data_IF_256015056401
#
_entry.id   IF_256015056401
#
_cell.length_a   1.000
_cell.length_b   1.000
_cell.length_c   1.000
_cell.angle_alpha   90.00
_cell.angle_beta   90.00
_cell.angle_gamma   90.00
#
_symmetry.space_group_name_H-M   'P 1'
#
loop_
_entity.id
_entity.type
_entity.pdbx_description
1 polymer ?
#
# COMPACT_ATOMS: atom_id res chain seq x y z
N UNK A 1 3.96 -27.26 3.74
CA UNK A 1 3.17 -26.23 3.70
C UNK A 1 2.50 -26.04 4.60
N UNK A 2 2.70 -24.71 5.17
CA UNK A 2 2.15 -24.23 6.58
C UNK A 2 0.75 -23.56 6.19
N UNK A 3 -0.55 -24.28 6.69
CA UNK A 3 -1.99 -23.27 6.22
C UNK A 3 -2.28 -22.02 6.20
N UNK A 4 -2.49 -21.73 5.50
CA UNK A 4 -3.03 -20.31 5.50
C UNK A 4 -3.80 -19.81 7.10
N UNK A 5 -4.03 -18.92 7.57
CA UNK A 5 -5.13 -18.70 8.64
C UNK A 5 -6.35 -18.59 8.20
N UNK A 6 -7.34 -19.12 9.07
CA UNK A 6 -8.09 -18.85 8.68
C UNK A 6 -8.86 -17.60 8.46
N UNK A 7 -10.04 -16.99 7.58
CA UNK A 7 -10.28 -15.66 7.20
C UNK A 7 -10.90 -14.86 8.46
N UNK A 8 -11.63 -15.82 9.65
CA UNK A 8 -12.11 -14.60 11.26
C UNK A 8 -10.62 -14.42 11.80
N UNK A 9 -10.19 -15.53 11.73
CA UNK A 9 -8.61 -14.78 12.58
C UNK A 9 -8.16 -13.32 11.90
N UNK A 10 -7.69 -13.87 10.85
CA UNK A 10 -7.37 -12.53 9.78
C UNK A 10 -7.65 -11.25 10.21
N UNK A 11 -9.57 -11.65 9.88
CA UNK A 11 -10.37 -10.55 9.90
C UNK A 11 -10.54 -9.52 12.09
N UNK A 12 -10.15 -10.41 12.66
CA UNK A 12 -9.47 -9.99 14.28
C UNK A 12 -8.52 -9.41 14.53
N UNK A 13 -7.70 -9.87 13.81
CA UNK A 13 -5.98 -9.40 14.41
C UNK A 13 -6.72 -8.15 13.14
N UNK A 14 -7.19 -7.80 12.25
CA UNK A 14 -7.11 -6.95 11.16
C UNK A 14 -8.18 -5.80 11.93
N UNK A 15 -9.18 -6.32 12.69
CA UNK A 15 -9.93 -5.12 13.30
C UNK A 15 -9.51 -4.34 14.92
N UNK A 16 -8.38 -5.26 15.33
CA UNK A 16 -7.71 -4.96 16.84
C UNK A 16 -6.99 -4.34 15.98
N UNK A 17 -5.63 -4.60 15.18
CA UNK A 17 -4.59 -3.25 14.63
C UNK A 17 -5.32 -1.56 13.72
N UNK A 18 -6.31 -1.71 13.04
CA UNK A 18 -7.19 -0.86 12.47
C UNK A 18 -7.93 0.06 13.83
N UNK A 19 -8.34 -0.60 14.96
CA UNK A 19 -8.74 0.44 16.22
C UNK A 19 -7.96 0.69 16.81
N UNK A 20 -6.65 0.00 16.76
CA UNK A 20 -5.57 0.53 18.28
C UNK A 20 -4.76 2.12 16.76
N UNK A 21 -4.47 2.10 15.72
CA UNK A 21 -4.39 2.98 14.91
C UNK A 21 -5.14 3.92 14.75
N UNK A 22 -6.24 4.05 14.52
CA UNK A 22 -7.56 5.21 14.78
C UNK A 22 -7.92 5.66 15.57
N UNK A 23 -7.57 4.57 16.95
CA UNK A 23 -8.28 5.30 18.10
C UNK A 23 -10.04 5.15 18.10
N UNK A 24 -10.51 4.47 16.72
CA UNK A 24 -11.71 4.55 16.79
C UNK A 24 -12.17 2.66 16.92
N UNK A 25 -13.78 2.54 17.24
CA UNK A 25 -14.41 1.08 17.26
C UNK A 25 -13.82 0.73 15.33
N UNK A 26 -13.75 -0.92 15.45
CA UNK A 26 -13.32 -1.61 14.24
C UNK A 26 -13.99 -2.98 14.83
N UNK A 27 -14.92 -3.62 14.21
CA UNK A 27 -15.30 -5.05 14.56
C UNK A 27 -15.79 -5.66 12.85
N UNK A 28 -15.41 -7.26 13.08
CA UNK A 28 -15.75 -8.09 12.22
C UNK A 28 -17.51 -8.57 11.82
N UNK A 29 -18.21 -8.15 11.23
CA UNK A 29 -19.39 -8.72 10.79
C UNK A 29 -19.08 -9.20 9.89
N UNK A 30 -19.48 -10.62 9.51
CA UNK A 30 -19.32 -11.34 8.59
C UNK A 30 -17.72 -11.45 7.71
N UNK A 31 -17.65 -10.98 6.68
CA UNK A 31 -16.61 -11.32 5.97
C UNK A 31 -15.85 -9.63 5.82
N UNK A 32 -16.52 -9.03 6.40
CA UNK A 32 -15.91 -7.24 6.56
C UNK A 32 -15.84 -7.17 8.17
N UNK A 33 -14.37 -6.59 8.04
CA UNK A 33 -14.14 -5.47 8.90
C UNK A 33 -14.72 -3.75 9.14
N UNK A 34 -16.12 -4.48 9.72
CA UNK A 34 -16.66 -2.84 9.61
C UNK A 34 -16.32 -1.40 10.79
N UNK A 35 -15.66 -0.08 9.88
CA UNK A 35 -15.29 0.42 10.70
C UNK A 35 -16.60 1.55 10.73
N UNK A 36 -15.98 2.93 10.97
CA UNK A 36 -17.07 4.26 11.63
C UNK A 36 -18.04 4.63 10.35
N UNK A 37 -19.14 4.58 10.29
CA UNK A 37 -19.89 5.16 9.47
C UNK A 37 -20.25 4.27 7.76
N UNK A 38 -19.32 4.77 6.98
CA UNK A 38 -19.38 3.53 5.78
C UNK A 38 -18.48 2.83 5.43
N UNK A 39 -17.31 3.39 6.25
CA UNK A 39 -16.19 2.20 5.70
C UNK A 39 -16.01 1.07 5.82
N UNK A 40 -15.16 -0.14 5.75
CA UNK A 40 -14.93 -1.01 6.04
C UNK A 40 -13.55 -1.81 5.14
N UNK A 41 -13.23 -2.77 5.88
CA UNK A 41 -11.92 -3.81 4.86
C UNK A 41 -12.27 -5.30 4.49
N UNK A 42 -12.11 -5.80 3.30
CA UNK A 42 -12.79 -7.09 3.34
C UNK A 42 -11.30 -7.95 2.76
N UNK A 43 -11.35 -9.36 2.86
CA UNK A 43 -10.39 -9.88 2.13
C UNK A 43 -10.90 -10.18 0.83
N UNK A 44 -9.79 -10.13 -0.09
CA UNK A 44 -9.63 -10.30 -1.42
C UNK A 44 -9.21 -11.98 -1.61
N UNK A 45 -9.74 -12.09 -2.99
CA UNK A 45 -9.12 -13.25 -3.72
C UNK A 45 -7.95 -13.49 -3.23
N UNK A 46 -7.50 -14.05 -3.14
CA UNK A 46 -5.80 -15.21 -2.59
C UNK A 46 -5.73 -15.40 -4.28
N UNK A 47 -4.59 -14.59 -4.59
CA UNK A 47 -3.73 -14.33 -6.10
C UNK A 47 -2.88 -14.99 -6.25
N UNK A 48 -2.13 -15.03 -4.63
CA UNK A 48 -0.53 -15.91 -4.78
C UNK A 48 -0.69 -17.28 -3.94
N UNK A 49 -1.23 -17.46 -3.37
CA UNK A 49 -1.38 -18.63 -2.62
C UNK A 49 -0.14 -19.31 -1.62
N UNK A 50 0.36 -17.89 -1.33
CA UNK A 50 1.05 -17.76 0.36
C UNK A 50 0.34 -17.40 1.30
N UNK A 51 0.42 -18.50 2.72
CA UNK A 51 0.46 -18.10 3.68
C UNK A 51 0.03 -16.93 4.27
N UNK A 52 1.64 -16.23 3.96
CA UNK A 52 1.41 -14.97 4.65
C UNK A 52 1.30 -13.88 3.51
N UNK A 53 0.11 -14.30 2.93
CA UNK A 53 0.04 -12.93 2.03
C UNK A 53 -1.70 -12.45 2.16
N UNK A 54 -1.53 -11.30 1.67
CA UNK A 54 -2.94 -10.76 2.13
C UNK A 54 -3.48 -9.98 1.14
N UNK A 55 -4.75 -9.95 -0.07
CA UNK A 55 -4.86 -9.71 -0.47
C UNK A 55 -6.58 -8.90 -0.05
N UNK A 56 -6.01 -6.99 0.36
CA UNK A 56 -6.86 -6.24 1.31
C UNK A 56 -7.57 -5.43 0.55
N UNK A 57 -8.81 -5.17 0.72
CA UNK A 57 -9.88 -4.21 -0.07
C UNK A 57 -10.74 -3.05 0.98
N UNK A 58 -9.50 -1.84 1.26
CA UNK A 58 -10.38 -0.81 1.97
C UNK A 58 -11.65 -0.42 0.80
N UNK A 59 -12.73 -0.44 1.72
CA UNK A 59 -13.99 0.11 1.08
C UNK A 59 -14.21 1.51 1.66
N UNK A 60 -14.20 2.56 1.12
CA UNK A 60 -14.92 4.18 1.74
C UNK A 60 -16.16 4.31 1.95
N UNK A 61 -16.97 3.12 1.03
CA UNK A 61 -18.74 3.33 0.84
C UNK A 61 -19.27 2.18 1.02
N UNK A 62 -19.26 1.23 1.88
CA UNK A 62 -20.38 0.10 1.98
C UNK A 62 -21.14 -0.51 0.89
N UNK A 63 -22.49 0.66 0.86
CA UNK A 63 -23.23 0.73 -0.07
C UNK A 63 -22.69 1.18 -1.66
N UNK A 64 -21.90 1.52 -1.94
CA UNK A 64 -21.26 1.69 -3.03
C UNK A 64 -19.83 1.15 -3.24
N UNK A 65 -19.49 -0.19 -3.13
CA UNK A 65 -18.01 -0.78 -3.14
C UNK A 65 -17.41 -0.92 -4.21
N UNK A 66 -18.34 -1.13 -5.69
CA UNK A 66 -18.13 -1.46 -6.61
C UNK A 66 -17.09 0.36 -7.49
N UNK A 67 -17.12 0.94 -6.56
CA UNK A 67 -16.53 2.73 -7.10
C UNK A 67 -15.70 2.98 -5.58
N UNK A 68 -15.56 2.76 -4.63
CA UNK A 68 -14.95 3.12 -3.55
C UNK A 68 -14.04 2.60 -2.72
N UNK A 69 -14.10 1.46 -3.67
CA UNK A 69 -12.95 0.42 -2.96
C UNK A 69 -11.24 0.56 -3.35
N UNK A 70 -10.39 0.45 -2.51
CA UNK A 70 -9.09 0.35 -2.87
C UNK A 70 -8.19 -0.64 -2.47
N UNK A 71 -7.79 -1.35 -3.23
CA UNK A 71 -7.36 -3.25 -3.45
C UNK A 71 -5.72 -2.88 -3.32
N UNK A 72 -5.16 -3.84 -2.35
CA UNK A 72 -4.17 -3.49 -2.15
C UNK A 72 -3.60 -5.04 -1.68
N UNK A 73 -2.24 -5.30 -1.60
CA UNK A 73 -1.90 -6.64 -1.72
C UNK A 73 -0.66 -7.00 -0.86
N UNK A 74 -0.23 -7.48 0.26
CA UNK A 74 0.63 -6.90 1.17
C UNK A 74 0.82 -9.21 1.68
N UNK A 75 2.64 -8.81 1.44
CA UNK A 75 3.13 -10.05 1.62
C UNK A 75 3.92 -9.93 2.60
N UNK A 76 3.63 -10.78 3.82
CA UNK A 76 4.65 -10.77 5.40
C UNK A 76 5.62 -11.93 5.16
N UNK A 77 6.49 -11.48 6.11
CA UNK A 77 7.82 -12.07 6.73
C UNK A 77 7.56 -12.48 8.26
N UNK A 78 8.36 -13.91 8.48
CA UNK A 78 8.36 -14.42 9.83
C UNK A 78 8.74 -15.88 9.92
N UNK A 79 9.11 -16.09 11.09
CA UNK A 79 9.15 -17.59 11.58
C UNK A 79 7.88 -18.08 11.31
N UNK A 80 7.13 -17.82 11.31
CA UNK A 80 5.36 -18.47 11.30
C UNK A 80 4.45 -18.18 10.62
N UNK A 81 3.13 -18.79 10.22
CA UNK A 81 2.05 -17.69 9.56
C UNK A 81 1.81 -16.86 10.01
N UNK A 82 1.82 -16.96 11.76
CA UNK A 82 0.87 -16.14 12.52
C UNK A 82 1.29 -14.69 12.26
N UNK A 83 3.30 -14.61 12.59
CA UNK A 83 3.75 -13.27 12.22
C UNK A 83 3.76 -13.32 11.26
N UNK A 84 3.70 -14.05 10.20
CA UNK A 84 3.72 -13.31 8.71
C UNK A 84 2.47 -12.53 8.61
N UNK A 85 1.75 -13.07 8.80
CA UNK A 85 0.46 -12.33 8.32
C UNK A 85 -0.17 -11.10 9.29
N UNK A 86 0.61 -11.04 10.64
CA UNK A 86 0.84 -9.77 11.69
C UNK A 86 1.50 -8.91 11.37
N UNK A 87 2.88 -9.06 10.45
CA UNK A 87 3.51 -8.09 9.37
C UNK A 87 3.27 -7.39 8.27
N UNK A 88 2.20 -9.10 8.03
CA UNK A 88 1.41 -8.06 6.48
C UNK A 88 0.64 -7.51 6.89
N UNK A 89 -0.18 -7.24 7.74
CA UNK A 89 -1.55 -6.63 8.39
C UNK A 89 -0.38 -5.08 8.55
N UNK A 90 0.88 -5.12 9.28
CA UNK A 90 1.15 -3.85 9.97
C UNK A 90 1.69 -3.11 8.87
N UNK A 91 2.78 -3.38 7.61
CA UNK A 91 2.85 -3.19 6.38
C UNK A 91 1.96 -2.67 5.82
N UNK A 92 1.08 -3.04 5.23
CA UNK A 92 -0.11 -2.37 5.02
C UNK A 92 -1.11 -1.46 5.70
N UNK A 93 -0.73 -1.82 6.79
CA UNK A 93 -1.45 -0.05 7.97
C UNK A 93 -0.51 0.94 7.93
N UNK A 94 0.81 0.82 8.07
CA UNK A 94 2.05 1.91 7.55
C UNK A 94 2.10 2.60 6.10
N UNK A 95 1.59 1.89 5.20
CA UNK A 95 1.85 2.42 4.11
C UNK A 95 0.08 2.72 3.67
N UNK A 96 -0.67 1.93 3.36
CA UNK A 96 -1.84 1.81 2.71
C UNK A 96 -3.29 2.46 3.34
N UNK A 97 -3.29 1.51 4.79
CA UNK A 97 -3.95 2.63 5.73
C UNK A 97 -3.77 3.62 5.78
N UNK A 98 -2.09 4.33 6.26
CA UNK A 98 -1.92 5.55 6.83
C UNK A 98 -2.22 6.55 5.33
N UNK A 99 -2.67 6.33 4.30
CA UNK A 99 -2.93 6.97 3.13
C UNK A 99 -4.43 7.19 3.57
N UNK A 100 -5.30 6.22 3.41
CA UNK A 100 -6.65 6.10 3.70
C UNK A 100 -7.00 6.77 4.86
N UNK A 101 -6.23 6.56 6.04
CA UNK A 101 -6.59 7.13 7.24
C UNK A 101 -6.47 8.50 7.36
N UNK A 102 -5.59 9.05 6.25
CA UNK A 102 -5.40 10.88 5.92
C UNK A 102 -6.40 11.24 4.90
N UNK A 103 -6.86 9.97 3.93
CA UNK A 103 -8.03 10.74 3.35
C UNK A 103 -9.11 11.16 4.31
N UNK A 104 -9.57 10.76 5.33
CA UNK A 104 -10.43 10.10 6.37
C UNK A 104 -10.24 11.08 7.08
N UNK A 105 -9.50 11.74 7.60
CA UNK A 105 -8.92 12.39 8.86
C UNK A 105 -8.60 13.35 8.84
N UNK A 106 -7.87 13.75 7.57
CA UNK A 106 -7.26 15.34 7.07
C UNK A 106 -6.44 16.13 8.58
N UNK A 107 -5.96 15.73 8.79
CA UNK A 107 -5.20 16.44 9.95
C UNK A 107 -3.56 16.16 10.44
N UNK A 108 -3.02 15.60 8.78
CA UNK A 108 -1.67 15.55 8.59
C UNK A 108 -0.36 14.62 9.65
N UNK A 109 -1.30 13.95 10.16
CA UNK A 109 -1.00 12.90 11.48
C UNK A 109 -0.26 11.64 10.57
N UNK A 110 -0.63 11.31 9.48
CA UNK A 110 -1.27 9.83 8.81
C UNK A 110 0.03 9.99 7.59
N UNK A 111 -0.07 10.91 7.01
CA UNK A 111 0.37 10.96 5.83
C UNK A 111 0.80 12.36 5.46
N UNK A 112 1.45 12.27 4.02
CA UNK A 112 1.72 13.69 3.14
C UNK A 112 1.28 14.05 1.68
N UNK A 113 0.92 15.40 1.54
CA UNK A 113 0.10 15.56 0.85
C UNK A 113 1.08 16.59 -0.11
N UNK A 114 0.70 16.42 -1.74
CA UNK A 114 1.20 16.96 -2.03
C UNK A 114 -0.05 17.67 -3.71
N UNK A 115 -0.29 18.88 -3.61
CA UNK A 115 -0.99 19.52 -4.67
C UNK A 115 -0.93 18.88 -6.03
N UNK A 116 -2.27 19.07 -6.69
CA UNK A 116 -2.09 19.05 -8.27
C UNK A 116 -1.56 19.44 -8.64
N UNK A 117 -0.54 20.67 -8.77
CA UNK A 117 0.57 21.57 -9.34
C UNK A 117 1.69 21.46 -8.83
N UNK A 118 1.78 20.35 -7.30
CA UNK A 118 3.45 20.22 -6.51
C UNK A 118 4.25 19.36 -7.86
N UNK A 119 5.21 19.92 -8.00
CA UNK A 119 6.67 19.68 -8.52
C UNK A 119 7.19 18.49 -8.06
N UNK A 120 6.74 17.67 -6.91
CA UNK A 120 7.18 16.68 -5.84
C UNK A 120 5.86 15.74 -6.46
N UNK A 121 4.17 15.73 -6.77
CA UNK A 121 3.57 15.26 -7.01
C UNK A 121 3.05 14.73 -8.55
N UNK A 122 1.90 14.44 -8.56
CA UNK A 122 1.29 13.58 -10.15
C UNK A 122 0.18 14.99 -10.79
N UNK A 123 0.99 15.65 -11.43
CA UNK A 123 -0.12 16.59 -12.42
C UNK A 123 -1.60 16.43 -12.55
N UNK A 124 -2.10 17.74 -11.78
CA UNK A 124 -3.67 17.34 -11.90
C UNK A 124 -4.33 16.52 -10.98
N UNK A 125 -3.61 16.16 -10.10
CA UNK A 125 -4.03 15.39 -9.12
C UNK A 125 -3.55 15.73 -7.83
N UNK A 126 -4.48 15.54 -6.22
CA UNK A 126 -3.92 15.37 -5.24
C UNK A 126 -3.64 14.23 -4.38
N UNK A 127 -2.29 14.33 -4.23
CA UNK A 127 -1.76 13.21 -4.29
C UNK A 127 -1.40 12.82 -2.35
N UNK A 128 -1.55 12.09 -1.61
CA UNK A 128 -2.11 11.67 -0.52
C UNK A 128 -1.07 10.45 -0.04
N UNK A 129 0.80 10.72 -0.20
CA UNK A 129 1.72 10.19 0.01
C UNK A 129 1.73 9.14 1.41
N UNK A 130 1.41 7.64 1.37
CA UNK A 130 1.37 7.13 2.68
C UNK A 130 2.79 6.89 3.67
N UNK A 131 3.25 6.19 4.44
CA UNK A 131 4.12 5.82 5.04
C UNK A 131 4.94 4.94 3.99
N UNK A 132 6.53 5.04 4.21
CA UNK A 132 7.46 4.19 3.81
C UNK A 132 8.15 3.37 4.85
N UNK A 133 7.95 2.06 5.03
CA UNK A 133 8.13 0.99 5.43
C UNK A 133 9.05 0.27 4.73
N UNK A 134 10.21 -0.16 5.38
CA UNK A 134 11.80 -1.04 5.23
C UNK A 134 11.59 -2.54 5.77
N UNK A 135 12.19 -3.20 5.04
CA UNK A 135 12.59 -4.98 6.22
C UNK A 135 13.65 -5.08 5.31
N UNK A 136 14.42 -5.81 5.97
CA UNK A 136 15.51 -6.71 5.45
C UNK A 136 15.95 -7.65 6.33
N UNK A 137 17.71 -7.84 6.16
CA UNK A 137 18.35 -8.67 6.96
C UNK A 137 19.91 -7.73 6.65
N UNK A 138 20.60 -8.30 7.79
CA UNK A 138 21.95 -7.51 7.86
C UNK A 138 21.73 -6.37 8.22
N UNK A 139 23.15 -5.22 8.02
CA UNK A 139 23.01 -4.16 8.14
C UNK A 139 22.94 -3.21 7.61
N UNK A 140 22.65 -2.87 6.39
CA UNK A 140 22.06 -2.38 5.09
C UNK A 140 20.62 -2.59 4.95
N UNK A 141 19.86 -3.59 6.12
CA UNK A 141 18.25 -4.26 5.67
C UNK A 141 17.50 -2.81 5.80
N UNK A 142 17.83 -1.44 6.05
CA UNK A 142 16.91 -0.38 5.95
C UNK A 142 17.71 0.79 4.93
N UNK A 143 18.35 0.24 3.68
CA UNK A 143 19.31 1.26 2.81
C UNK A 143 17.97 1.27 1.83
N UNK A 144 17.05 0.67 1.30
CA UNK A 144 16.41 1.03 0.27
C UNK A 144 14.70 1.67 0.60
N UNK A 145 14.32 1.51 2.07
CA UNK A 145 13.65 2.82 2.76
C UNK A 145 14.59 3.95 2.88
N UNK A 146 15.40 3.95 4.00
CA UNK A 146 16.42 5.79 3.40
C UNK A 146 16.78 6.18 2.23
N UNK A 147 16.87 5.08 1.25
CA UNK A 147 16.70 5.81 -0.10
C UNK A 147 15.54 6.55 -0.46
N UNK A 148 14.42 5.83 -0.47
CA UNK A 148 12.79 5.98 -0.75
C UNK A 148 12.38 7.44 -0.26
N UNK A 149 13.00 7.53 1.17
CA UNK A 149 12.94 8.87 2.27
C UNK A 149 13.29 9.44 1.43
N UNK A 150 13.94 9.97 0.43
CA UNK A 150 15.18 10.95 0.03
C UNK A 150 14.97 11.10 -1.35
N UNK A 151 14.03 10.23 -2.12
CA UNK A 151 13.78 10.16 -3.52
C UNK A 151 12.63 10.23 -3.65
N UNK A 152 11.45 11.52 -4.31
CA UNK A 152 9.99 11.05 -4.68
C UNK A 152 9.86 10.35 -5.66
N UNK A 153 9.00 9.60 -5.63
CA UNK A 153 8.70 8.32 -6.71
C UNK A 153 8.10 9.31 -7.37
N UNK A 154 7.39 9.68 -6.94
CA UNK A 154 5.76 10.05 -7.90
C UNK A 154 6.23 10.86 -9.08
N UNK A 155 7.40 12.41 -9.14
CA UNK A 155 7.49 12.41 -10.05
C UNK A 155 8.01 11.39 -11.37
N UNK A 156 8.80 10.41 -10.79
CA UNK A 156 9.76 9.38 -11.97
C UNK A 156 7.87 8.52 -12.38
N UNK A 157 7.37 8.69 -11.40
CA UNK A 157 6.02 7.53 -12.08
C UNK A 157 4.60 8.46 -12.80
N UNK A 158 4.52 9.72 -12.61
CA UNK A 158 3.72 10.36 -12.94
C UNK A 158 3.59 10.48 -14.51
N UNK A 159 5.01 10.71 -15.38
CA UNK A 159 4.89 11.19 -16.52
C UNK A 159 4.20 9.46 -17.51
N UNK A 160 4.93 8.44 -16.71
CA UNK A 160 4.23 6.81 -16.98
C UNK A 160 3.23 6.49 -16.95
N UNK A 161 2.46 6.78 -15.74
CA UNK A 161 1.12 6.81 -15.45
C UNK A 161 0.05 7.40 -16.33
N UNK A 162 0.16 9.15 -16.74
CA UNK A 162 -0.36 9.97 -17.14
C UNK A 162 -1.29 9.19 -18.19
N UNK A 163 -1.18 8.78 -19.05
CA UNK A 163 -2.23 8.46 -20.09
C UNK A 163 -3.60 7.13 -19.47
N UNK A 164 -2.56 6.39 -18.36
CA UNK A 164 -3.78 5.24 -17.67
C UNK A 164 -4.35 6.31 -16.60
N UNK A 165 -4.21 7.21 -16.04
CA UNK A 165 -4.65 7.69 -15.38
C UNK A 165 -5.74 8.48 -15.71
N UNK A 166 -5.60 8.85 -16.86
CA UNK A 166 -7.12 9.74 -17.68
C UNK A 166 -7.54 8.93 -17.90
N UNK A 167 -7.65 7.61 -18.30
CA UNK A 167 -8.58 6.79 -18.93
C UNK A 167 -9.57 6.00 -17.57
N UNK A 168 -8.88 6.16 -16.36
CA UNK A 168 -9.21 5.63 -15.21
C UNK A 168 -10.82 6.04 -15.11
N UNK A 169 -11.40 7.10 -15.22
CA UNK A 169 -12.67 7.85 -14.92
C UNK A 169 -12.81 8.27 -13.54
N UNK A 170 -11.74 7.40 -12.70
CA UNK A 170 -11.84 7.44 -11.75
C UNK A 170 -11.67 8.36 -10.39
N UNK A 171 -12.68 8.81 -9.17
CA UNK A 171 -11.89 9.84 -8.74
C UNK A 171 -10.71 9.42 -7.58
N UNK A 172 -10.39 8.19 -7.48
CA UNK A 172 -9.08 7.83 -6.87
C UNK A 172 -8.81 6.92 -7.55
N UNK A 173 -7.49 6.65 -7.03
CA UNK A 173 -6.56 5.69 -7.11
C UNK A 173 -5.23 5.65 -6.92
N UNK A 174 -5.20 4.02 -6.48
CA UNK A 174 -4.56 3.47 -5.06
C UNK A 174 -3.03 2.99 -6.22
N UNK A 175 -1.92 3.30 -5.93
CA UNK A 175 -0.74 3.00 -6.17
C UNK A 175 0.13 2.40 -5.36
N UNK A 176 0.14 1.04 -5.24
CA UNK A 176 1.33 0.75 -4.52
C UNK A 176 2.86 0.26 -5.29
N UNK A 177 3.72 0.61 -4.26
CA UNK A 177 5.07 0.74 -4.78
C UNK A 177 6.02 -0.08 -3.57
N UNK A 178 6.51 -1.09 -4.74
CA UNK A 178 7.39 -2.34 -3.75
C UNK A 178 8.72 -2.30 -4.50
N UNK A 179 9.90 -2.46 -4.11
CA UNK A 179 11.52 -2.63 -4.77
C UNK A 179 12.43 -3.06 -3.47
N UNK A 180 13.39 -3.66 -3.82
CA UNK A 180 14.27 -4.31 -2.98
C UNK A 180 14.59 -5.41 -3.21
N UNK A 181 15.43 -5.80 -2.43
CA UNK A 181 16.07 -7.32 -2.66
C UNK A 181 17.87 -7.36 -2.58
N UNK A 182 18.66 -7.68 -3.42
CA UNK A 182 19.87 -8.01 -3.30
C UNK A 182 20.39 -7.82 -4.34
N UNK A 183 22.22 -7.81 -4.84
CA UNK A 183 22.39 -7.77 -5.94
C UNK A 183 22.08 -9.23 -6.91
N UNK A 184 22.02 -9.09 -7.89
CA UNK A 184 21.17 -10.29 -8.83
C UNK A 184 19.78 -11.05 -8.17
N UNK A 185 19.40 -10.94 -7.31
CA UNK A 185 17.79 -11.10 -7.12
C UNK A 185 16.57 -10.00 -6.25
N UNK A 186 16.55 -8.65 -7.39
CA UNK A 186 16.02 -7.64 -7.34
C UNK A 186 14.44 -7.61 -7.77
N UNK A 187 13.85 -6.83 -6.99
CA UNK A 187 12.16 -6.56 -7.12
C UNK A 187 12.07 -5.15 -7.28
N UNK A 188 10.86 -4.92 -8.49
CA UNK A 188 10.32 -3.49 -8.38
C UNK A 188 9.29 -4.11 -8.89
N UNK A 189 8.15 -3.82 -8.56
CA UNK A 189 6.57 -4.20 -8.73
C UNK A 189 5.80 -2.71 -8.49
N UNK A 190 5.14 -2.10 -9.35
CA UNK A 190 4.24 -1.01 -9.49
C UNK A 190 2.86 -1.36 -9.74
N UNK A 191 1.62 -1.58 -8.87
CA UNK A 191 0.61 -2.11 -9.24
C UNK A 191 -0.34 -0.35 -8.63
N UNK A 192 -1.00 -0.55 -10.00
CA UNK A 192 -2.12 0.34 -9.88
C UNK A 192 -3.29 0.10 -9.66
N UNK A 193 -4.27 0.24 -8.61
CA UNK A 193 -6.09 -0.58 -8.51
C UNK A 193 -5.56 -1.87 -8.22
N UNK A 194 -4.26 -2.71 -7.98
CA UNK A 194 -4.50 -3.88 -7.75
C UNK A 194 -3.74 -4.98 -8.90
N UNK A 195 -3.96 -3.98 -9.93
CA UNK A 195 -3.00 -4.63 -11.11
C UNK A 195 -1.71 -4.25 -11.43
N UNK A 196 -0.57 -5.24 -11.82
CA UNK A 196 0.69 -4.72 -11.93
C UNK A 196 0.93 -4.13 -13.32
N UNK A 197 1.83 -3.23 -13.22
CA UNK A 197 1.64 -2.25 -14.60
C UNK A 197 3.62 -2.07 -14.45
N UNK A 198 4.11 -3.06 -15.49
CA UNK A 198 5.14 -3.34 -16.30
C UNK A 198 5.71 -1.78 -16.39
N UNK A 199 5.37 -0.71 -17.11
CA UNK A 199 5.82 0.08 -17.49
C UNK A 199 7.02 1.11 -16.22
N UNK A 200 5.59 0.95 -15.51
CA UNK A 200 5.83 2.06 -13.87
C UNK A 200 6.87 1.01 -13.33
N UNK A 201 6.54 -0.22 -13.52
CA UNK A 201 7.51 -1.52 -12.37
C UNK A 201 9.17 -1.51 -13.35
N UNK A 202 9.13 -1.49 -14.31
CA UNK A 202 10.67 -1.00 -14.99
C UNK A 202 11.23 0.53 -14.67
N UNK A 203 10.50 1.02 -14.74
CA UNK A 203 11.18 2.68 -14.20
C UNK A 203 11.40 3.03 -13.01
N UNK A 204 10.81 2.16 -12.15
CA UNK A 204 11.24 1.86 -10.54
C UNK A 204 12.38 1.06 -10.60
N UNK A 205 13.15 0.00 -11.77
CA UNK A 205 13.95 -1.27 -11.47
C UNK A 205 15.29 -0.29 -11.83
N UNK A 206 14.55 0.82 -12.66
CA UNK A 206 16.05 1.66 -13.87
C UNK A 206 16.43 2.53 -12.56
N UNK A 207 16.17 2.69 -11.23
CA UNK A 207 16.85 3.68 -10.32
C UNK A 207 17.32 2.89 -9.68
N UNK A 208 18.55 4.34 -9.29
CA UNK A 208 19.86 3.85 -8.40
C UNK A 208 19.59 3.67 -6.86
N UNK A 209 18.07 2.73 -6.43
CA UNK A 209 18.42 2.41 -5.41
C UNK A 209 19.07 1.45 -4.66
N UNK A 210 19.35 1.52 -3.22
CA UNK A 210 20.76 0.36 -3.13
C UNK A 210 20.40 -1.29 -2.95
N UNK A 211 21.82 -1.97 -4.22
CA UNK A 211 21.27 -3.32 -4.15
C UNK A 211 22.63 -3.65 -3.35
N UNK A 212 22.58 -4.47 -1.58
CA UNK A 212 23.23 -4.45 -1.18
C UNK A 212 23.68 -6.38 -1.67
N UNK A 213 25.12 -6.74 -1.56
CA UNK A 213 25.67 -8.14 -2.32
C UNK A 213 25.09 -9.38 -1.26
N UNK A 214 25.23 -8.85 -0.03
CA UNK A 214 25.19 -10.36 1.47
C UNK A 214 23.93 -9.88 2.02
N UNK A 215 23.04 -8.73 1.94
CA UNK A 215 22.12 -8.52 2.79
C UNK A 215 20.90 -7.93 1.87
N UNK A 216 19.89 -8.31 2.53
CA UNK A 216 18.69 -7.92 1.70
C UNK A 216 17.38 -6.65 2.57
N UNK A 217 17.08 -5.99 1.48
CA UNK A 217 16.50 -4.16 1.69
C UNK A 217 15.84 -4.47 0.84
N UNK A 218 14.64 -3.94 1.27
CA UNK A 218 13.16 -3.83 0.81
C UNK A 218 12.46 -2.14 1.41
N UNK A 219 11.75 -1.47 0.45
CA UNK A 219 10.65 -0.58 0.80
C UNK A 219 9.44 -1.35 0.01
N UNK A 220 8.51 -0.65 0.99
CA UNK A 220 7.27 -0.49 -0.12
C UNK A 220 6.45 1.12 0.57
N UNK A 221 5.70 1.47 -0.26
CA UNK A 221 5.12 2.89 0.09
C UNK A 221 3.26 2.71 -0.75
N UNK A 222 2.45 3.89 -0.77
CA UNK A 222 1.33 3.34 -1.12
C UNK A 222 1.43 4.93 -1.63
N UNK A 223 0.78 5.37 -2.77
CA UNK A 223 0.75 6.43 -3.35
C UNK A 223 -1.25 6.85 -3.42
N UNK A 224 -2.04 7.43 -2.53
CA UNK A 224 -3.86 7.45 -2.80
C UNK A 224 -3.61 8.73 -4.03
N UNK A 225 -3.96 8.75 -4.98
CA UNK A 225 -4.15 9.79 -6.15
C UNK A 225 -5.98 10.11 -5.92
N UNK A 226 -6.13 11.52 -5.58
CA UNK A 226 -7.54 12.09 -5.53
C UNK A 226 -7.36 12.94 -6.65
N UNK A 227 -9.13 13.01 -7.70
CA UNK A 227 -9.18 13.32 -8.23
C UNK A 227 -9.75 14.70 -7.54
N UNK A 228 -8.94 16.33 -7.94
CA UNK A 228 -9.67 17.04 -7.42
C UNK A 228 -10.76 17.72 -8.60
N UNK A 229 -11.77 17.77 -7.99
CA UNK A 229 -12.60 18.41 -9.41
C UNK A 229 -12.40 19.48 -9.87
N UNK A 230 -12.17 19.95 -11.08
CA UNK A 230 -11.85 21.05 -11.67
C UNK A 230 -12.88 22.00 -11.15
N UNK A 231 -12.36 23.30 -10.24
CA UNK A 231 -13.43 24.10 -10.15
C UNK A 231 -13.83 24.95 -11.33
#
# INVERSE_FOLDING_TARGET
MTDRLPDPVILDKLAAKLAAASGREWRVDGDVVRGPGTVGVTLGEDHSGDAGHLDLNFVLNLDRPETTTLSDCVAGYGDSVEDSVDRAIDLWLGTTGSAVFELLIQDGSFAGHFGADDPGGFPGWHLIHGGIVGWGTGAEHQAAQLWARDHLLAPVLAPVLTKDLQLTGGQLVGIKVFFGGREGSETAEVRVNGEMHETASAAIAELDWPRPVDDLTYARTFLLLVQTSAG
#
